data_IF_977062045518
#
_entry.id   IF_977062045518
#
_cell.length_a   1.000
_cell.length_b   1.000
_cell.length_c   1.000
_cell.angle_alpha   90.00
_cell.angle_beta   90.00
_cell.angle_gamma   90.00
#
_symmetry.space_group_name_H-M   'P 1'
#
loop_
_entity.id
_entity.type
_entity.pdbx_description
1 polymer ?
#
# COMPACT_ATOMS: atom_id res chain seq x y z
N UNK A 1 -11.81 28.96 46.05
CA UNK A 1 -10.79 28.45 45.66
C UNK A 1 -10.93 27.55 44.59
N UNK A 2 -12.27 27.10 44.22
CA UNK A 2 -12.60 26.41 43.27
C UNK A 2 -12.51 26.87 41.50
N UNK A 3 -12.58 27.83 41.05
CA UNK A 3 -12.52 28.82 40.30
C UNK A 3 -10.87 28.50 39.03
N UNK A 4 -10.10 28.45 39.82
CA UNK A 4 -8.64 28.11 39.60
C UNK A 4 -8.56 26.79 39.05
N UNK A 5 -9.19 25.49 40.00
CA UNK A 5 -8.98 24.32 40.00
C UNK A 5 -9.83 24.13 38.00
N UNK A 6 -11.04 24.73 38.09
CA UNK A 6 -11.79 24.83 36.69
C UNK A 6 -11.14 25.14 35.51
N UNK A 7 -9.91 26.21 35.43
CA UNK A 7 -9.19 26.91 34.65
C UNK A 7 -8.34 25.91 34.36
N UNK A 8 -7.49 25.66 35.11
CA UNK A 8 -6.57 24.59 34.96
C UNK A 8 -7.25 22.77 34.27
N UNK A 9 -8.30 22.69 34.83
CA UNK A 9 -8.57 21.60 34.26
C UNK A 9 -9.02 21.63 32.46
N UNK A 10 -9.84 23.18 32.61
CA UNK A 10 -10.02 23.37 31.20
C UNK A 10 -8.74 23.42 29.94
N UNK A 11 -8.14 24.37 30.61
CA UNK A 11 -6.48 24.60 30.28
C UNK A 11 -5.97 23.20 29.19
N UNK A 12 -5.71 21.83 30.41
CA UNK A 12 -5.46 20.55 30.52
C UNK A 12 -6.17 20.33 28.95
N UNK A 13 -7.36 20.21 29.09
CA UNK A 13 -8.28 19.60 28.18
C UNK A 13 -7.88 20.40 26.66
N UNK A 14 -7.99 21.40 26.73
CA UNK A 14 -7.38 22.56 25.12
C UNK A 14 -6.20 21.70 24.72
N UNK A 15 -5.07 21.93 25.63
CA UNK A 15 -3.78 20.88 25.06
C UNK A 15 -3.61 19.54 24.87
N UNK A 16 -4.74 19.00 25.55
CA UNK A 16 -4.68 17.37 24.81
C UNK A 16 -5.32 17.63 23.58
N UNK A 17 -6.34 18.36 23.82
CA UNK A 17 -7.35 18.31 22.09
C UNK A 17 -6.62 18.80 21.20
N UNK A 18 -5.62 19.85 21.28
CA UNK A 18 -4.54 20.48 20.46
C UNK A 18 -3.58 19.46 20.09
N UNK A 19 -3.18 18.16 21.09
CA UNK A 19 -2.08 17.37 20.91
C UNK A 19 -2.94 16.40 20.20
N UNK A 20 -3.77 15.39 20.43
CA UNK A 20 -4.40 14.59 19.46
C UNK A 20 -4.75 15.27 18.11
N UNK A 21 -4.92 16.59 17.71
CA UNK A 21 -5.65 16.94 16.60
C UNK A 21 -4.28 16.78 15.68
N UNK A 22 -3.02 17.51 16.39
CA UNK A 22 -1.41 17.60 15.83
C UNK A 22 -1.02 16.12 15.26
N UNK A 23 -1.14 15.24 16.33
CA UNK A 23 -0.89 13.92 16.15
C UNK A 23 -1.47 12.63 15.36
N UNK A 24 -3.17 13.01 15.10
CA UNK A 24 -3.74 12.78 14.03
C UNK A 24 -3.46 13.60 12.60
N UNK A 25 -3.37 14.75 12.93
CA UNK A 25 -3.34 15.17 11.28
C UNK A 25 -2.09 15.68 10.55
N UNK A 26 -0.61 15.36 11.73
CA UNK A 26 0.43 15.09 11.02
C UNK A 26 1.37 13.73 11.17
N UNK A 27 1.25 13.33 11.96
CA UNK A 27 2.15 12.03 12.40
C UNK A 27 1.43 10.80 11.52
N UNK A 28 0.17 10.87 11.91
CA UNK A 28 -0.54 9.90 12.07
C UNK A 28 -0.53 9.21 10.67
N UNK A 29 -1.29 10.71 9.77
CA UNK A 29 -1.62 10.52 8.07
C UNK A 29 -0.06 10.29 7.15
N UNK A 30 0.86 10.99 8.06
CA UNK A 30 2.41 10.54 7.38
C UNK A 30 2.82 9.36 7.29
N UNK A 31 2.57 8.34 8.59
CA UNK A 31 2.98 7.05 8.32
C UNK A 31 2.03 6.06 7.94
N UNK A 32 0.46 6.69 7.79
CA UNK A 32 -0.37 6.00 6.49
C UNK A 32 0.32 6.05 5.22
N UNK A 33 0.18 7.66 4.85
CA UNK A 33 0.93 7.67 3.39
C UNK A 33 2.06 7.28 3.10
N UNK A 34 3.28 6.75 4.34
CA UNK A 34 4.40 6.16 3.73
C UNK A 34 4.22 4.62 3.68
N UNK A 35 3.11 4.14 4.47
CA UNK A 35 2.48 2.58 4.33
C UNK A 35 1.80 2.55 2.76
N UNK A 36 0.84 3.35 2.06
CA UNK A 36 0.41 3.57 1.18
C UNK A 36 1.38 3.32 0.32
N UNK A 37 2.31 4.28 0.02
CA UNK A 37 2.99 4.40 -1.12
C UNK A 37 4.46 3.09 -0.97
N UNK A 38 4.39 2.58 0.50
CA UNK A 38 5.56 1.63 0.31
C UNK A 38 4.51 0.56 -0.31
N UNK A 39 3.42 -0.60 -0.18
CA UNK A 39 2.55 -0.67 -0.61
C UNK A 39 2.42 -1.11 -2.12
N UNK A 40 2.08 0.54 -2.43
CA UNK A 40 2.14 0.40 -3.94
C UNK A 40 2.88 0.24 -5.04
N UNK A 41 4.26 0.69 -4.23
CA UNK A 41 5.58 0.02 -4.75
C UNK A 41 5.50 -1.23 -4.78
N UNK A 42 5.16 -1.59 -3.75
CA UNK A 42 5.55 -3.35 -3.99
C UNK A 42 4.43 -4.08 -5.13
N UNK A 43 3.44 -3.24 -5.22
CA UNK A 43 2.63 -3.95 -6.42
C UNK A 43 3.10 -3.35 -7.85
N UNK A 44 3.71 -2.11 -7.80
CA UNK A 44 3.96 -2.10 -9.06
C UNK A 44 5.02 -2.59 -9.30
N UNK A 45 5.91 -2.88 -8.36
CA UNK A 45 7.22 -4.05 -9.04
C UNK A 45 6.73 -5.61 -9.38
N UNK A 46 6.07 -6.03 -8.46
CA UNK A 46 5.18 -7.34 -8.92
C UNK A 46 4.57 -7.32 -10.33
N UNK A 47 3.45 -6.36 -10.47
CA UNK A 47 2.55 -5.90 -11.63
C UNK A 47 3.97 -5.98 -13.07
N UNK A 48 5.22 -4.68 -12.87
CA UNK A 48 5.89 -4.78 -13.77
C UNK A 48 6.45 -6.15 -14.08
N UNK A 49 6.58 -7.11 -13.22
CA UNK A 49 7.44 -8.32 -13.65
C UNK A 49 6.15 -9.29 -13.94
N UNK A 50 5.27 -9.49 -13.55
CA UNK A 50 4.32 -10.52 -14.46
C UNK A 50 4.32 -9.79 -16.14
N UNK A 51 4.06 -8.80 -16.37
CA UNK A 51 3.96 -7.83 -17.59
C UNK A 51 5.73 -7.99 -18.44
N UNK A 52 6.53 -7.89 -17.68
CA UNK A 52 7.77 -8.70 -18.63
C UNK A 52 7.72 -10.06 -18.52
N UNK A 53 6.76 -10.53 -17.79
CA UNK A 53 6.66 -12.60 -18.05
C UNK A 53 5.92 -12.25 -19.03
N UNK A 54 4.53 -12.05 -19.39
CA UNK A 54 3.92 -12.09 -20.23
C UNK A 54 4.67 -11.53 -21.56
N UNK A 55 5.49 -10.50 -21.91
CA UNK A 55 5.93 -10.09 -23.17
C UNK A 55 7.15 -11.24 -23.47
N UNK A 56 7.49 -11.81 -22.33
CA UNK A 56 8.89 -12.85 -22.63
C UNK A 56 8.04 -14.27 -23.39
N UNK A 57 6.48 -14.82 -22.92
CA UNK A 57 5.81 -15.59 -23.15
C UNK A 57 5.74 -15.09 -24.61
N UNK A 58 4.79 -14.25 -24.64
CA UNK A 58 4.55 -13.73 -26.42
C UNK A 58 5.95 -13.68 -27.24
N UNK A 59 7.08 -13.81 -26.64
CA UNK A 59 8.38 -13.73 -27.52
C UNK A 59 8.30 -15.04 -28.20
N UNK A 60 7.75 -15.99 -27.33
CA UNK A 60 8.37 -17.46 -27.66
C UNK A 60 9.89 -17.55 -26.75
N UNK A 61 10.27 -16.72 -26.05
CA UNK A 61 11.70 -17.14 -25.03
C UNK A 61 10.89 -17.77 -23.67
N UNK A 62 10.17 -18.07 -23.44
CA UNK A 62 9.63 -18.56 -22.10
C UNK A 62 8.35 -19.76 -21.89
N UNK A 63 8.22 -20.51 -21.65
CA UNK A 63 7.25 -21.86 -21.66
C UNK A 63 6.17 -20.69 -20.60
N UNK A 64 5.16 -21.04 -21.03
CA UNK A 64 3.75 -20.63 -19.57
C UNK A 64 4.03 -21.55 -18.67
N UNK A 65 4.23 -22.52 -18.69
CA UNK A 65 4.57 -22.95 -16.84
C UNK A 65 5.50 -22.88 -16.34
N UNK A 66 6.65 -22.34 -17.03
CA UNK A 66 8.61 -21.47 -16.68
C UNK A 66 7.57 -20.27 -15.71
N UNK A 67 7.07 -19.76 -16.74
CA UNK A 67 6.50 -18.13 -16.35
C UNK A 67 5.89 -18.26 -15.20
N UNK A 68 4.94 -18.84 -15.00
CA UNK A 68 4.28 -19.47 -14.12
C UNK A 68 4.83 -19.35 -12.81
N UNK A 69 5.26 -20.70 -13.15
CA UNK A 69 6.37 -21.18 -11.51
C UNK A 69 7.19 -19.53 -11.66
N UNK A 70 7.87 -18.95 -12.14
CA UNK A 70 8.52 -17.85 -11.85
C UNK A 70 7.88 -17.04 -11.05
N UNK A 71 6.54 -16.75 -11.69
CA UNK A 71 5.66 -15.33 -10.89
C UNK A 71 4.82 -16.57 -9.79
N UNK A 72 5.31 -17.57 -9.24
CA UNK A 72 4.71 -18.44 -7.86
C UNK A 72 2.75 -18.66 -8.14
N UNK A 73 2.39 -18.63 -9.53
CA UNK A 73 1.06 -18.69 -9.43
C UNK A 73 0.86 -20.10 -10.34
N UNK A 74 -0.41 -20.57 -10.50
CA UNK A 74 -1.03 -21.67 -11.06
C UNK A 74 -1.15 -21.02 -12.56
N UNK A 75 -1.25 -21.75 -13.88
CA UNK A 75 -0.73 -21.61 -14.86
C UNK A 75 -2.29 -20.84 -15.20
N UNK A 76 -3.34 -21.35 -14.54
CA UNK A 76 -4.88 -21.18 -14.78
C UNK A 76 -5.21 -19.57 -14.73
N UNK A 77 -4.68 -19.53 -13.45
CA UNK A 77 -4.04 -17.84 -12.97
C UNK A 77 -3.68 -17.05 -14.06
N UNK A 78 -2.61 -17.57 -14.43
CA UNK A 78 -1.42 -16.51 -14.86
C UNK A 78 -1.94 -16.47 -16.45
N UNK A 79 -2.85 -17.57 -16.97
CA UNK A 79 -3.20 -17.38 -18.62
C UNK A 79 -4.13 -16.33 -18.34
N UNK A 80 -5.07 -16.40 -17.14
CA UNK A 80 -6.39 -15.42 -17.12
C UNK A 80 -5.69 -14.18 -16.87
N UNK A 81 -4.39 -13.72 -16.36
CA UNK A 81 -3.94 -12.65 -16.11
C UNK A 81 -3.51 -12.02 -17.32
N UNK A 82 -2.78 -12.77 -18.16
CA UNK A 82 -2.25 -12.65 -19.55
C UNK A 82 -3.44 -12.02 -20.78
N UNK A 83 -4.30 -13.32 -20.56
CA UNK A 83 -5.59 -12.63 -20.88
C UNK A 83 -6.79 -11.21 -20.56
N UNK A 84 -6.23 -10.80 -19.74
CA UNK A 84 -6.52 -9.69 -19.01
C UNK A 84 -5.75 -8.07 -19.32
N UNK A 85 -4.58 -9.01 -19.78
CA UNK A 85 -3.31 -7.68 -20.07
C UNK A 85 -3.38 -7.18 -21.58
N UNK A 86 -4.07 -8.59 -22.38
CA UNK A 86 -3.90 -7.98 -24.33
C UNK A 86 -5.64 -7.54 -24.05
N UNK A 87 -6.68 -6.70 -22.86
CA UNK A 87 -7.20 -5.98 -23.09
C UNK A 87 -7.18 -4.79 -23.09
#
# INVERSE_FOLDING_TARGET
MSGKVLEHIAGKYEAVRRGVKSVMGGKVLEYEAKTILREGRLEGRKEGRLEMLFDLVCGNLLSIAEAAAQANLSEELFRKKMQDYSK
#
